data_IF_971698887782
#
_entry.id   IF_971698887782
#
_cell.length_a   1.000
_cell.length_b   1.000
_cell.length_c   1.000
_cell.angle_alpha   90.00
_cell.angle_beta   90.00
_cell.angle_gamma   90.00
#
_symmetry.space_group_name_H-M   'P 1'
#
loop_
_entity.id
_entity.type
_entity.pdbx_description
1 polymer ?
#
# COMPACT_ATOMS: atom_id res chain seq x y z
N UNK A 1 32.00 28.18 10.84
CA UNK A 1 31.85 29.09 11.42
C UNK A 1 30.53 29.34 10.99
N UNK A 2 29.40 29.67 11.60
CA UNK A 2 27.97 30.42 11.27
C UNK A 2 27.15 29.54 10.47
N UNK A 3 25.46 29.50 10.66
CA UNK A 3 24.93 29.57 11.57
C UNK A 3 23.62 28.95 11.81
N UNK A 4 22.84 28.36 12.86
CA UNK A 4 21.71 28.43 13.77
C UNK A 4 21.05 29.49 13.16
N UNK A 5 20.24 28.81 12.91
CA UNK A 5 18.36 29.34 13.15
C UNK A 5 17.24 28.78 13.52
N UNK A 6 17.31 28.79 14.45
CA UNK A 6 15.83 28.70 15.08
C UNK A 6 14.91 28.89 14.71
N UNK A 7 13.66 28.46 14.31
CA UNK A 7 12.02 29.52 14.30
C UNK A 7 11.19 29.11 15.17
N UNK A 8 10.90 29.38 16.53
CA UNK A 8 9.59 28.30 16.74
C UNK A 8 8.54 29.84 16.65
N UNK A 9 7.48 29.40 15.86
CA UNK A 9 6.17 30.16 15.84
C UNK A 9 5.45 29.14 16.97
N UNK A 10 4.77 29.76 18.02
CA UNK A 10 3.84 29.70 18.70
C UNK A 10 2.70 30.49 18.55
N UNK A 11 1.08 30.38 19.18
CA UNK A 11 0.47 30.70 19.72
C UNK A 11 -0.97 30.97 18.67
N UNK A 12 -1.62 30.06 18.99
CA UNK A 12 -3.42 30.60 18.71
C UNK A 12 -4.72 30.07 19.45
N UNK A 13 -4.78 29.83 20.55
CA UNK A 13 -5.33 29.74 21.45
C UNK A 13 -6.96 30.58 21.52
N UNK A 14 -7.96 30.34 20.76
CA UNK A 14 -8.99 31.83 20.78
C UNK A 14 -10.49 31.25 21.44
N UNK A 15 -9.77 31.66 22.91
CA UNK A 15 -11.40 32.45 24.34
C UNK A 15 -12.68 31.91 23.93
N UNK A 16 -13.23 31.27 24.68
CA UNK A 16 -14.88 31.34 25.09
C UNK A 16 -15.42 32.32 25.17
N UNK A 17 -16.77 32.80 24.83
CA UNK A 17 -17.80 33.37 25.33
C UNK A 17 -18.83 33.00 25.73
N UNK A 18 -19.01 33.54 27.44
CA UNK A 18 -20.61 32.93 27.73
C UNK A 18 -20.97 34.25 27.63
N UNK A 19 -22.57 34.09 27.50
CA UNK A 19 -23.56 35.25 27.42
C UNK A 19 -25.06 34.45 27.87
N UNK A 20 -25.23 34.59 29.40
CA UNK A 20 -26.27 34.46 29.63
C UNK A 20 -27.49 35.70 29.63
N UNK A 21 -28.32 35.71 28.96
CA UNK A 21 -29.42 36.91 28.89
C UNK A 21 -30.59 36.46 29.66
N UNK A 22 -30.86 36.95 30.96
CA UNK A 22 -32.44 37.12 31.16
C UNK A 22 -33.16 38.34 30.82
N UNK A 23 -34.21 37.88 30.34
CA UNK A 23 -35.55 39.26 29.17
C UNK A 23 -36.24 38.74 29.24
N UNK A 24 -37.60 39.22 30.45
CA UNK A 24 -38.82 38.94 30.27
C UNK A 24 -39.87 39.59 29.29
N UNK A 25 -40.98 38.42 28.93
CA UNK A 25 -42.17 38.97 28.04
C UNK A 25 -42.62 38.41 26.53
N UNK A 26 -43.94 38.05 26.60
CA UNK A 26 -44.65 37.56 25.14
C UNK A 26 -44.13 36.34 25.34
N UNK A 27 -45.67 35.51 25.53
CA UNK A 27 -45.77 33.54 25.17
C UNK A 27 -45.31 33.32 23.89
N UNK A 28 -44.59 33.21 23.21
CA UNK A 28 -44.55 32.09 21.77
C UNK A 28 -45.07 31.41 22.02
N UNK A 29 -45.94 31.07 20.74
CA UNK A 29 -46.71 30.53 19.88
C UNK A 29 -46.15 29.52 19.79
N UNK A 30 -45.83 28.17 20.08
CA UNK A 30 -45.13 26.95 19.41
C UNK A 30 -45.90 26.75 18.52
N UNK A 31 -45.04 27.64 17.23
CA UNK A 31 -45.35 26.79 16.15
C UNK A 31 -44.32 25.34 15.90
N UNK A 32 -44.21 24.15 15.53
CA UNK A 32 -44.19 23.34 15.07
C UNK A 32 -42.94 23.32 14.50
N UNK A 33 -41.50 24.01 14.51
CA UNK A 33 -40.48 23.76 13.90
C UNK A 33 -40.25 22.43 12.97
N UNK A 34 -40.31 22.31 11.60
CA UNK A 34 -40.06 21.41 10.89
C UNK A 34 -39.02 20.61 11.35
N UNK A 35 -38.91 19.32 11.84
CA UNK A 35 -37.73 18.60 12.22
C UNK A 35 -36.85 18.61 11.03
N UNK A 36 -35.71 19.41 10.76
CA UNK A 36 -34.74 19.07 9.48
C UNK A 36 -34.46 17.88 9.74
N UNK A 37 -35.17 16.76 8.64
CA UNK A 37 -35.00 15.27 7.97
C UNK A 37 -33.18 15.04 8.05
N UNK A 38 -32.87 14.36 9.33
CA UNK A 38 -31.14 14.51 9.21
C UNK A 38 -30.98 13.83 7.44
N UNK A 39 -30.15 14.32 7.10
CA UNK A 39 -29.39 13.70 5.90
C UNK A 39 -29.04 12.57 6.01
N UNK A 40 -29.45 11.46 5.83
CA UNK A 40 -29.08 10.14 5.94
C UNK A 40 -27.76 10.09 5.74
N UNK A 41 -26.66 9.74 6.32
CA UNK A 41 -25.51 9.36 6.13
C UNK A 41 -25.06 8.59 4.81
N UNK A 42 -24.74 9.91 3.75
CA UNK A 42 -24.01 9.17 2.71
C UNK A 42 -23.52 7.58 3.13
N UNK A 43 -23.51 6.69 2.19
CA UNK A 43 -22.87 5.69 2.28
C UNK A 43 -21.22 5.72 2.28
N UNK A 44 -20.30 5.55 3.06
CA UNK A 44 -18.86 5.63 2.53
C UNK A 44 -18.99 4.83 1.07
N UNK A 45 -18.25 5.74 0.13
CA UNK A 45 -17.70 4.84 -1.22
C UNK A 45 -17.19 3.24 -0.88
N UNK A 46 -18.06 2.10 -1.26
CA UNK A 46 -17.41 1.00 -1.43
C UNK A 46 -16.02 1.33 -2.04
N UNK A 47 -15.15 0.99 -1.71
CA UNK A 47 -13.87 0.81 -2.74
C UNK A 47 -14.11 -0.70 -3.19
N UNK A 48 -14.33 -0.85 -4.76
CA UNK A 48 -14.10 -2.05 -5.63
C UNK A 48 -12.65 -2.51 -5.32
N UNK A 49 -12.84 -3.99 -5.19
CA UNK A 49 -11.67 -4.42 -5.24
C UNK A 49 -10.74 -4.70 -6.77
N UNK A 50 -9.90 -4.24 -7.05
CA UNK A 50 -9.09 -4.12 -8.33
C UNK A 50 -9.81 -5.38 -9.38
N UNK A 51 -9.94 -4.50 -10.42
CA UNK A 51 -10.23 -5.57 -11.74
C UNK A 51 -9.37 -6.94 -11.80
N UNK A 52 -9.32 -8.02 -12.23
CA UNK A 52 -8.60 -9.10 -12.75
C UNK A 52 -7.45 -8.42 -13.81
N UNK A 53 -6.51 -8.93 -13.91
CA UNK A 53 -5.22 -8.49 -14.72
C UNK A 53 -5.51 -9.85 -15.98
N UNK A 54 -5.44 -9.43 -17.05
CA UNK A 54 -5.53 -10.35 -18.79
C UNK A 54 -3.68 -10.86 -18.88
N UNK A 55 -3.73 -11.86 -19.22
CA UNK A 55 -2.58 -12.91 -18.79
C UNK A 55 -1.35 -11.89 -19.99
N UNK A 56 -2.00 -11.05 -20.77
CA UNK A 56 -1.08 -10.12 -21.86
C UNK A 56 -0.63 -9.07 -21.16
N UNK A 57 -1.46 -8.55 -20.01
CA UNK A 57 -0.98 -7.47 -19.15
C UNK A 57 0.29 -7.59 -18.34
N UNK A 58 1.17 -6.30 -18.13
CA UNK A 58 2.13 -6.08 -17.27
C UNK A 58 2.03 -6.63 -15.86
N UNK A 59 2.51 -7.69 -15.07
CA UNK A 59 2.60 -7.77 -14.00
C UNK A 59 2.96 -6.94 -12.62
N UNK A 60 3.56 -6.50 -13.06
CA UNK A 60 4.66 -5.77 -12.43
C UNK A 60 5.68 -4.77 -13.37
N UNK A 61 6.21 -3.76 -12.91
CA UNK A 61 7.12 -3.23 -13.35
C UNK A 61 8.25 -3.41 -12.75
N UNK A 62 9.78 -3.84 -13.19
CA UNK A 62 10.58 -3.81 -12.83
C UNK A 62 12.20 -2.95 -13.14
N UNK A 63 12.82 -2.23 -12.03
CA UNK A 63 14.13 -1.79 -12.90
C UNK A 63 14.90 -1.87 -11.66
N UNK A 64 16.44 -1.51 -12.06
CA UNK A 64 17.62 -1.85 -11.64
C UNK A 64 18.69 -0.59 -12.64
N UNK A 65 19.03 0.05 -11.98
CA UNK A 65 19.27 1.30 -12.27
C UNK A 65 19.09 1.88 -13.76
N UNK A 66 19.52 1.89 -14.83
CA UNK A 66 19.07 1.72 -16.40
C UNK A 66 18.58 1.23 -16.67
N UNK A 67 18.09 -0.01 -16.31
CA UNK A 67 17.66 -1.43 -16.63
C UNK A 67 16.37 -1.23 -16.41
N UNK A 68 15.03 -2.15 -17.40
CA UNK A 68 13.92 -2.06 -17.06
C UNK A 68 13.28 -3.68 -17.69
N UNK A 69 12.68 -4.24 -16.73
CA UNK A 69 11.79 -5.86 -17.14
C UNK A 69 10.37 -5.20 -16.70
N UNK A 70 9.59 -5.73 -18.00
CA UNK A 70 7.88 -5.52 -17.16
C UNK A 70 7.33 -6.71 -17.90
N UNK A 71 7.58 -8.12 -17.11
CA UNK A 71 6.81 -9.15 -17.18
C UNK A 71 5.25 -9.12 -17.75
N UNK A 72 4.95 -9.41 -18.48
CA UNK A 72 3.57 -10.12 -18.80
C UNK A 72 3.06 -10.91 -17.37
N UNK A 73 1.82 -10.78 -17.11
CA UNK A 73 1.14 -12.28 -16.21
C UNK A 73 1.27 -13.72 -16.10
N UNK A 74 1.54 -13.92 -18.18
CA UNK A 74 1.99 -15.04 -18.94
C UNK A 74 3.08 -15.34 -18.63
N UNK A 75 4.24 -14.27 -18.61
CA UNK A 75 5.59 -14.09 -18.38
C UNK A 75 6.15 -14.79 -17.09
N UNK A 76 5.25 -14.36 -16.26
CA UNK A 76 6.06 -14.65 -14.69
C UNK A 76 4.97 -16.02 -14.33
N UNK A 77 4.42 -16.21 -14.86
CA UNK A 77 3.59 -18.11 -14.79
C UNK A 77 4.69 -19.58 -15.01
N UNK A 78 5.05 -18.64 -16.38
CA UNK A 78 6.27 -19.51 -17.16
C UNK A 78 7.57 -19.43 -16.75
N UNK A 79 8.07 -18.54 -15.89
CA UNK A 79 9.42 -18.89 -15.03
C UNK A 79 9.08 -19.93 -14.34
N UNK A 80 10.06 -20.34 -13.84
CA UNK A 80 10.48 -21.55 -13.07
C UNK A 80 9.84 -21.05 -11.30
N UNK A 81 9.12 -22.35 -10.70
CA UNK A 81 8.26 -22.22 -9.48
C UNK A 81 9.00 -22.99 -8.40
N UNK A 82 9.12 -22.23 -7.33
CA UNK A 82 9.78 -22.54 -6.26
C UNK A 82 8.92 -23.04 -4.89
N UNK A 83 9.13 -23.93 -3.87
CA UNK A 83 7.88 -23.76 -2.97
C UNK A 83 8.74 -23.58 -1.56
N UNK A 84 8.10 -22.53 -1.40
CA UNK A 84 8.55 -22.60 0.21
C UNK A 84 8.00 -22.99 1.19
N UNK A 85 8.20 -24.24 1.70
CA UNK A 85 7.84 -24.99 2.98
C UNK A 85 7.29 -24.39 3.98
N UNK A 86 8.40 -23.51 4.47
CA UNK A 86 8.43 -22.95 5.65
C UNK A 86 6.87 -21.58 5.71
N UNK A 87 6.55 -21.32 4.37
CA UNK A 87 5.34 -20.29 4.48
C UNK A 87 4.22 -20.83 3.73
N UNK A 88 4.23 -22.15 3.12
CA UNK A 88 3.17 -23.05 2.33
C UNK A 88 3.00 -22.00 1.18
N UNK A 89 3.47 -21.70 0.57
CA UNK A 89 3.51 -20.74 -0.98
C UNK A 89 4.34 -21.08 -2.40
N UNK A 90 4.12 -21.04 -3.24
CA UNK A 90 4.86 -21.45 -4.55
C UNK A 90 4.76 -20.29 -5.27
N UNK A 91 6.27 -19.75 -5.77
CA UNK A 91 6.12 -18.53 -6.82
C UNK A 91 7.21 -18.99 -7.14
N UNK A 92 7.69 -17.68 -7.90
CA UNK A 92 9.10 -17.41 -8.84
C UNK A 92 9.46 -16.87 -7.64
N UNK A 93 11.09 -16.99 -7.56
CA UNK A 93 12.05 -16.77 -6.51
C UNK A 93 11.87 -15.03 -6.78
N UNK A 94 12.51 -14.26 -5.85
CA UNK A 94 12.64 -13.06 -5.79
C UNK A 94 14.04 -12.45 -6.55
N UNK A 95 15.02 -13.46 -6.43
CA UNK A 95 16.43 -13.44 -6.86
C UNK A 95 16.56 -13.84 -8.50
N UNK A 96 15.38 -15.00 -9.49
CA UNK A 96 15.25 -14.83 -10.24
C UNK A 96 15.01 -13.83 -11.05
N UNK A 97 14.25 -12.86 -10.81
CA UNK A 97 13.72 -11.42 -11.57
C UNK A 97 14.75 -10.36 -11.08
N UNK A 98 15.88 -10.52 -9.82
CA UNK A 98 17.32 -10.09 -9.76
C UNK A 98 17.91 -9.90 -11.10
N UNK A 99 18.29 -11.74 -12.06
CA UNK A 99 18.83 -12.25 -12.78
C UNK A 99 18.37 -11.64 -13.94
N UNK A 100 17.62 -10.98 -14.18
CA UNK A 100 16.46 -10.98 -15.60
C UNK A 100 17.17 -9.60 -15.78
N UNK A 101 17.84 -8.98 -14.46
CA UNK A 101 18.43 -7.31 -15.01
C UNK A 101 20.06 -7.23 -14.59
N UNK A 102 20.15 -8.42 -14.47
CA UNK A 102 21.91 -8.65 -13.94
C UNK A 102 22.04 -7.89 -13.03
N UNK A 103 21.38 -8.25 -11.82
CA UNK A 103 21.63 -7.97 -10.25
C UNK A 103 22.61 -8.36 -9.96
N UNK A 104 23.39 -7.69 -9.20
CA UNK A 104 24.63 -7.86 -8.25
C UNK A 104 23.43 -8.71 -6.86
N UNK A 105 24.62 -9.66 -6.39
CA UNK A 105 24.12 -10.15 -5.09
C UNK A 105 24.94 -8.68 -3.75
N UNK A 106 23.43 -8.84 -2.76
CA UNK A 106 23.59 -7.92 -2.28
C UNK A 106 22.96 -6.35 -1.92
N UNK A 107 22.50 -6.47 -3.52
CA UNK A 107 21.38 -5.26 -3.50
C UNK A 107 20.37 -5.17 -2.84
N UNK A 108 19.51 -3.89 -2.56
CA UNK A 108 18.72 -3.25 -1.68
C UNK A 108 17.64 -3.75 -2.65
N UNK A 109 16.30 -4.67 -2.56
CA UNK A 109 15.24 -4.87 -3.36
C UNK A 109 14.26 -4.14 -2.39
N UNK A 110 13.76 -2.86 -3.06
CA UNK A 110 12.23 -2.55 -2.72
C UNK A 110 11.38 -2.80 -2.83
N UNK A 111 10.16 -3.57 -2.61
CA UNK A 111 8.63 -4.01 -3.50
C UNK A 111 7.96 -2.99 -2.79
N UNK A 112 6.97 -2.39 -4.39
CA UNK A 112 5.75 -1.20 -3.64
C UNK A 112 4.22 -2.20 -4.34
N UNK A 113 3.57 -2.12 -3.25
CA UNK A 113 2.16 -2.68 -3.98
C UNK A 113 1.15 -2.08 -2.65
N UNK A 114 0.77 -3.17 -2.32
CA UNK A 114 -0.46 -2.86 -1.05
C UNK A 114 -0.78 -3.79 0.43
N UNK A 115 -1.18 -3.43 0.92
CA UNK A 115 -2.07 -4.32 2.08
C UNK A 115 -2.69 -5.49 1.98
N UNK A 116 -2.61 -6.24 2.70
CA UNK A 116 -4.01 -7.64 2.68
C UNK A 116 -5.33 -6.89 2.31
N UNK A 117 -5.40 -6.15 2.92
CA UNK A 117 -6.59 -5.40 2.04
C UNK A 117 -7.27 -4.60 1.44
N UNK A 118 -5.93 -4.57 0.27
CA UNK A 118 -5.64 -4.12 -0.83
C UNK A 118 -5.96 -2.21 -0.90
N UNK A 119 -6.51 -2.26 0.76
CA UNK A 119 -6.82 -0.48 0.54
C UNK A 119 -5.45 0.64 0.63
N UNK A 120 -4.45 0.11 1.30
CA UNK A 120 -3.13 0.92 2.06
C UNK A 120 -2.17 0.94 1.16
N UNK A 121 -1.66 1.25 0.73
CA UNK A 121 0.00 1.26 -0.05
C UNK A 121 0.80 1.01 1.23
N UNK A 122 1.69 0.02 0.57
CA UNK A 122 2.81 -1.27 1.49
C UNK A 122 4.15 -0.86 0.52
N UNK A 123 5.38 -1.10 1.73
CA UNK A 123 6.30 -0.73 1.09
C UNK A 123 7.16 -2.47 1.81
N UNK A 124 7.99 -3.15 0.98
CA UNK A 124 8.90 -4.03 1.54
C UNK A 124 10.42 -3.67 1.29
N UNK A 125 11.26 -3.53 2.16
CA UNK A 125 12.47 -3.17 1.70
C UNK A 125 13.39 -4.56 2.35
N UNK A 126 14.11 -4.81 1.64
CA UNK A 126 15.30 -5.93 2.44
C UNK A 126 16.76 -6.40 1.13
N UNK A 127 17.52 -6.69 1.65
CA UNK A 127 18.74 -7.06 0.77
C UNK A 127 18.47 -8.68 0.59
N UNK A 128 18.50 -8.45 -0.95
CA UNK A 128 18.45 -9.58 -2.14
C UNK A 128 19.09 -10.95 -1.59
N UNK A 129 20.22 -10.86 -1.22
CA UNK A 129 20.91 -12.59 -0.90
C UNK A 129 20.69 -12.69 0.67
N UNK A 130 20.11 -12.07 1.27
CA UNK A 130 19.35 -12.79 2.62
C UNK A 130 17.87 -13.45 2.38
N UNK A 131 17.30 -12.78 1.47
CA UNK A 131 16.04 -13.17 0.83
C UNK A 131 15.25 -13.86 -0.30
N UNK A 132 16.98 -14.11 -0.96
CA UNK A 132 17.17 -14.85 -2.78
C UNK A 132 16.18 -16.32 -2.69
N UNK A 133 16.48 -16.99 -1.46
CA UNK A 133 15.73 -18.45 -1.09
C UNK A 133 14.61 -18.64 -0.45
N UNK A 134 14.32 -17.38 0.53
CA UNK A 134 13.29 -17.46 1.33
C UNK A 134 12.05 -16.60 0.93
N UNK A 135 11.95 -15.59 -0.47
CA UNK A 135 10.71 -14.79 -0.70
C UNK A 135 10.63 -15.19 -1.87
N UNK A 136 9.29 -15.06 -2.62
CA UNK A 136 8.76 -15.20 -3.87
C UNK A 136 7.58 -14.60 -4.33
N UNK A 137 7.36 -14.25 -5.71
CA UNK A 137 6.86 -13.76 -6.20
C UNK A 137 5.77 -14.80 -6.49
N UNK A 138 4.23 -14.48 -6.04
CA UNK A 138 3.33 -15.56 -5.76
C UNK A 138 1.99 -14.66 -6.86
N UNK A 139 1.62 -15.19 -8.04
CA UNK A 139 0.64 -14.77 -9.00
C UNK A 139 -0.66 -15.36 -9.13
N UNK A 140 -1.74 -14.58 -8.77
CA UNK A 140 -2.46 -15.93 -8.11
C UNK A 140 -3.54 -15.50 -9.22
N UNK A 141 -4.54 -16.19 -9.16
CA UNK A 141 -5.59 -16.63 -10.82
C UNK A 141 -6.23 -15.38 -10.96
N UNK A 142 -6.21 -14.03 -10.60
CA UNK A 142 -6.46 -13.09 -11.41
C UNK A 142 -5.65 -11.91 -11.63
N UNK A 143 -4.41 -12.45 -11.92
CA UNK A 143 -3.36 -12.35 -12.71
C UNK A 143 -2.43 -11.10 -11.45
N UNK A 144 -3.10 -10.87 -9.85
CA UNK A 144 -2.38 -10.31 -9.31
C UNK A 144 -0.77 -10.91 -8.67
N UNK A 145 0.25 -10.28 -8.06
CA UNK A 145 1.31 -10.56 -7.93
C UNK A 145 1.39 -10.37 -6.18
N UNK A 146 1.53 -10.78 -5.75
CA UNK A 146 1.96 -11.15 -3.81
C UNK A 146 3.39 -11.26 -3.70
N UNK A 147 4.38 -10.81 -3.13
CA UNK A 147 5.34 -10.89 -2.50
C UNK A 147 4.91 -11.55 -0.83
N UNK A 148 5.81 -12.89 -1.29
CA UNK A 148 5.44 -13.57 0.32
C UNK A 148 6.70 -14.49 0.29
N UNK A 149 7.09 -14.59 1.48
CA UNK A 149 8.29 -15.43 1.57
C UNK A 149 8.17 -16.08 3.86
N UNK A 150 9.03 -16.84 3.76
CA UNK A 150 9.16 -17.62 4.62
C UNK A 150 10.40 -16.78 6.04
N UNK A 151 10.94 -15.87 5.35
CA UNK A 151 11.64 -14.92 5.94
C UNK A 151 10.72 -13.86 6.16
N UNK A 152 9.50 -13.26 5.75
CA UNK A 152 8.78 -12.08 5.97
C UNK A 152 8.14 -12.56 6.87
N UNK A 153 7.75 -12.01 7.61
CA UNK A 153 6.36 -12.58 8.31
C UNK A 153 4.93 -12.28 7.68
N UNK A 154 3.61 -12.60 7.71
CA UNK A 154 2.92 -12.78 6.67
C UNK A 154 2.16 -11.19 6.85
N UNK A 155 2.03 -10.01 7.95
CA UNK A 155 1.68 -9.11 8.20
C UNK A 155 2.74 -8.34 7.29
N UNK A 156 3.84 -8.63 6.60
CA UNK A 156 4.51 -8.10 5.63
C UNK A 156 4.79 -8.32 4.57
N UNK A 157 4.25 -8.82 4.02
CA UNK A 157 3.60 -9.13 2.99
C UNK A 157 3.17 -8.06 2.18
N UNK A 158 3.31 -8.46 1.10
CA UNK A 158 3.06 -6.68 -0.42
C UNK A 158 2.00 -7.67 -1.06
N UNK A 159 0.72 -7.58 -0.90
CA UNK A 159 0.23 -7.86 -2.24
C UNK A 159 -0.23 -6.66 -3.44
N UNK A 160 -0.61 -7.00 -4.38
CA UNK A 160 -1.14 -6.15 -5.69
C UNK A 160 -0.13 -5.54 -5.73
N UNK A 161 1.52 -6.20 -6.08
CA UNK A 161 2.35 -5.57 -6.40
C UNK A 161 2.47 -5.16 -7.41
N UNK A 162 2.79 -3.70 -7.65
CA UNK A 162 3.09 -3.13 -8.73
C UNK A 162 4.80 -2.66 -9.31
N UNK A 163 5.31 -2.39 -8.30
CA UNK A 163 6.90 -1.95 -8.66
C UNK A 163 7.73 -2.76 -7.71
N UNK A 164 9.19 -3.16 -8.57
CA UNK A 164 10.35 -4.00 -7.85
C UNK A 164 11.36 -3.31 -8.18
N UNK A 165 12.08 -2.26 -7.37
CA UNK A 165 13.43 -1.71 -7.68
C UNK A 165 14.52 -2.44 -6.57
N UNK A 166 15.51 -2.56 -7.77
CA UNK A 166 16.58 -2.88 -7.28
C UNK A 166 18.06 -1.80 -7.22
N UNK A 167 18.54 -1.46 -6.18
CA UNK A 167 19.98 -0.30 -5.99
C UNK A 167 21.01 -1.07 -5.29
#
# INVERSE_FOLDING_TARGET
MRGTLISLFASGLFVLAAACGDGSGTEPTAQPTPVATAASPSAAPTLLPPSPKAETDVAVQVVAGDKSYQPTVADLRALPQVNLSGAGVTGVALASIGEKLDVRAGAIVTVEGRSDDLARPRYWRGVLDEHARTAVLVVDDSGRVTLAGSSIPKEGWVYDVEGISFE
#
